data_IF_544111467546
#
_entry.id   IF_544111467546
#
_cell.length_a   1.000
_cell.length_b   1.000
_cell.length_c   1.000
_cell.angle_alpha   90.00
_cell.angle_beta   90.00
_cell.angle_gamma   90.00
#
_symmetry.space_group_name_H-M   'P 1'
#
loop_
_entity.id
_entity.type
_entity.pdbx_description
1 polymer ?
#
# COMPACT_ATOMS: atom_id res chain seq x y z
N UNK A 1 38.95 -22.63 -25.42
CA UNK A 1 39.22 -21.58 -24.66
C UNK A 1 37.83 -21.40 -23.66
N UNK A 2 37.78 -21.85 -22.69
CA UNK A 2 36.67 -21.62 -21.43
C UNK A 2 36.38 -20.27 -21.03
N UNK A 3 35.36 -19.51 -21.15
CA UNK A 3 35.19 -18.91 -20.67
C UNK A 3 35.14 -18.98 -18.62
N UNK A 4 36.01 -18.16 -18.17
CA UNK A 4 36.40 -18.57 -16.88
C UNK A 4 35.48 -17.66 -16.31
N UNK A 5 34.27 -18.69 -15.39
CA UNK A 5 33.63 -17.97 -14.62
C UNK A 5 33.72 -17.09 -13.69
N UNK A 6 34.81 -17.43 -12.83
CA UNK A 6 35.52 -16.85 -11.90
C UNK A 6 35.61 -14.82 -11.71
N UNK A 7 36.10 -14.66 -13.08
CA UNK A 7 35.64 -13.42 -13.66
C UNK A 7 34.84 -12.84 -13.63
N UNK A 8 33.77 -13.20 -13.67
CA UNK A 8 32.32 -12.47 -13.91
C UNK A 8 31.86 -12.63 -12.35
N UNK A 9 31.90 -13.28 -11.53
CA UNK A 9 31.78 -13.04 -10.20
C UNK A 9 32.37 -12.20 -9.15
N UNK A 10 32.94 -11.64 -10.18
CA UNK A 10 33.72 -10.20 -9.08
C UNK A 10 32.74 -9.16 -8.66
N UNK A 11 31.47 -9.60 -8.01
CA UNK A 11 31.48 -8.50 -6.72
C UNK A 11 29.90 -9.06 -5.83
N UNK A 12 30.39 -9.87 -5.15
CA UNK A 12 28.70 -10.50 -4.46
C UNK A 12 29.37 -9.38 -3.09
N UNK A 13 29.82 -8.17 -3.25
CA UNK A 13 29.35 -7.13 -2.35
C UNK A 13 28.11 -6.06 -3.14
N UNK A 14 28.06 -5.69 -4.13
CA UNK A 14 26.90 -4.90 -4.82
C UNK A 14 25.93 -5.22 -4.65
N UNK A 15 25.52 -6.63 -4.34
CA UNK A 15 24.41 -6.90 -4.40
C UNK A 15 23.37 -6.62 -3.18
N UNK A 16 24.39 -7.18 -2.14
CA UNK A 16 23.65 -6.48 -0.61
C UNK A 16 23.17 -5.23 -0.69
N UNK A 17 24.06 -4.30 -1.11
CA UNK A 17 23.97 -2.73 -0.61
C UNK A 17 23.49 -2.50 -1.67
N UNK A 18 22.55 -2.83 -3.15
CA UNK A 18 21.88 -2.11 -4.33
C UNK A 18 20.50 -3.05 -3.59
N UNK A 19 20.50 -3.92 -2.81
CA UNK A 19 19.48 -4.79 -2.09
C UNK A 19 18.39 -4.04 -0.97
N UNK A 20 19.56 -3.13 -0.21
CA UNK A 20 19.47 -2.07 0.95
C UNK A 20 19.01 -0.98 0.38
N UNK A 21 19.65 -0.13 -0.22
CA UNK A 21 19.21 0.86 -0.76
C UNK A 21 17.94 1.52 -1.54
N UNK A 22 17.39 -0.26 -2.58
CA UNK A 22 16.42 -0.16 -2.86
C UNK A 22 14.95 0.21 -1.76
N UNK A 23 15.32 -0.97 -0.72
CA UNK A 23 14.31 -0.89 0.67
C UNK A 23 14.70 0.18 1.25
N UNK A 24 15.51 0.91 1.39
CA UNK A 24 16.00 2.01 2.23
C UNK A 24 14.91 2.95 1.55
N UNK A 25 15.19 3.01 0.01
CA UNK A 25 14.56 4.32 -0.76
C UNK A 25 13.13 3.70 -0.64
N UNK A 26 12.34 2.87 -0.84
CA UNK A 26 11.33 2.26 -0.72
C UNK A 26 10.13 2.82 0.60
N UNK A 27 11.37 2.94 1.81
CA UNK A 27 11.06 3.01 2.96
C UNK A 27 10.97 4.45 3.45
N UNK A 28 11.59 5.50 2.59
CA UNK A 28 11.54 6.78 2.60
C UNK A 28 9.76 7.54 1.91
N UNK A 29 9.00 6.77 1.40
CA UNK A 29 7.96 7.21 0.63
C UNK A 29 6.80 6.51 1.55
N UNK A 30 7.13 5.65 2.80
CA UNK A 30 6.42 4.86 3.96
C UNK A 30 5.95 5.38 4.88
N UNK A 31 5.77 6.99 4.89
CA UNK A 31 5.28 7.26 6.42
C UNK A 31 3.71 7.66 5.74
N UNK A 32 3.01 7.85 4.30
CA UNK A 32 1.65 7.97 4.20
C UNK A 32 0.83 6.61 3.86
N UNK A 33 1.75 5.29 3.92
CA UNK A 33 1.25 3.78 4.15
C UNK A 33 1.00 3.17 5.24
N UNK A 34 -0.02 2.34 5.40
CA UNK A 34 -0.11 1.15 6.16
C UNK A 34 -0.21 -0.17 5.80
N UNK A 35 0.96 -1.33 6.03
CA UNK A 35 0.93 -2.30 5.06
C UNK A 35 -0.42 -3.31 6.38
N UNK A 36 -0.96 -4.02 6.43
CA UNK A 36 -1.56 -5.43 6.71
C UNK A 36 -1.89 -6.17 5.74
N UNK A 37 -2.59 -7.52 6.43
CA UNK A 37 -3.33 -8.49 5.66
C UNK A 37 -4.54 -8.33 5.51
N UNK A 38 -4.68 -8.54 4.25
CA UNK A 38 -6.45 -8.79 3.54
C UNK A 38 -6.31 -10.03 2.44
N UNK A 39 -7.82 -10.52 2.86
CA UNK A 39 -7.80 -11.83 2.23
C UNK A 39 -6.68 -12.43 2.00
N UNK A 40 -6.35 -12.59 3.00
CA UNK A 40 -4.68 -14.17 3.01
C UNK A 40 -3.18 -13.77 2.30
N UNK A 41 -3.49 -11.72 2.06
CA UNK A 41 -2.25 -11.31 1.28
C UNK A 41 -1.97 -9.99 1.80
N UNK A 42 -0.26 -9.94 2.65
CA UNK A 42 -0.07 -8.81 2.57
C UNK A 42 -0.17 -7.26 1.80
N UNK A 43 -0.81 -6.97 1.96
CA UNK A 43 -1.04 -5.48 1.57
C UNK A 43 -0.94 -4.04 1.87
N UNK A 44 -0.45 -2.79 0.98
CA UNK A 44 -0.16 -1.65 1.58
C UNK A 44 -1.35 -0.77 0.96
N UNK A 45 -1.54 0.22 1.81
CA UNK A 45 -2.82 1.13 1.63
C UNK A 45 -2.55 2.43 2.12
N UNK A 46 -2.76 3.40 1.21
CA UNK A 46 -2.58 4.82 2.04
C UNK A 46 -2.80 4.74 3.26
N UNK A 47 -2.22 5.29 4.26
CA UNK A 47 -3.19 5.96 5.56
C UNK A 47 -4.14 6.89 5.81
N UNK A 48 -4.71 7.46 5.05
CA UNK A 48 -5.81 8.58 5.20
C UNK A 48 -6.45 8.15 3.49
N UNK A 49 -7.81 8.29 3.65
CA UNK A 49 -8.69 9.00 2.35
C UNK A 49 -9.49 10.59 2.51
N UNK A 50 -9.42 10.94 1.17
CA UNK A 50 -9.80 12.10 1.40
C UNK A 50 -8.73 13.12 2.22
N UNK A 51 -9.16 13.56 3.37
CA UNK A 51 -9.04 14.20 4.53
C UNK A 51 -8.86 13.35 5.52
N UNK A 52 -9.72 11.90 5.28
CA UNK A 52 -9.64 11.74 6.79
C UNK A 52 -8.39 10.81 7.22
N UNK A 53 -7.60 10.23 8.18
CA UNK A 53 -6.75 9.94 8.57
C UNK A 53 -7.41 8.36 9.12
N UNK A 54 -7.03 7.32 8.81
CA UNK A 54 -7.84 5.91 9.64
C UNK A 54 -6.99 6.19 11.07
N UNK A 55 -7.83 5.85 11.83
CA UNK A 55 -7.51 5.46 13.07
C UNK A 55 -6.85 3.91 13.22
N UNK A 56 -5.76 3.12 14.15
CA UNK A 56 -5.58 1.43 14.25
C UNK A 56 -7.38 0.98 14.58
N UNK A 57 -8.43 1.15 14.53
CA UNK A 57 -9.35 0.46 15.15
C UNK A 57 -10.21 0.46 13.30
N UNK A 58 -10.25 1.35 12.71
CA UNK A 58 -10.65 1.37 11.26
C UNK A 58 -9.47 1.00 10.69
N UNK A 59 -8.53 1.26 10.93
CA UNK A 59 -6.52 -0.06 9.64
C UNK A 59 -7.48 -1.48 10.00
N UNK A 60 -7.54 -1.47 11.52
CA UNK A 60 -7.86 -2.95 11.65
C UNK A 60 -9.11 -3.92 11.56
N UNK A 61 -10.57 -3.29 11.24
CA UNK A 61 -11.45 -3.65 10.77
C UNK A 61 -11.79 -3.35 8.97
N UNK A 62 -11.12 -2.53 8.49
CA UNK A 62 -10.58 -2.89 7.26
C UNK A 62 -9.48 -3.91 6.42
N UNK A 63 -8.51 -4.32 7.28
CA UNK A 63 -7.50 -5.73 6.74
C UNK A 63 -8.52 -6.60 7.43
N UNK A 64 -9.32 -6.67 8.29
CA UNK A 64 -10.21 -7.82 8.46
C UNK A 64 -11.41 -8.15 7.45
N UNK A 65 -11.47 -6.72 6.60
CA UNK A 65 -12.19 -6.98 5.54
C UNK A 65 -13.77 -6.78 5.80
N UNK A 66 -14.07 -6.00 6.70
CA UNK A 66 -15.52 -5.31 7.30
C UNK A 66 -15.49 -3.91 6.60
N UNK A 67 -16.75 -3.00 6.29
CA UNK A 67 -17.22 -1.98 6.16
C UNK A 67 -16.85 -1.45 7.34
N UNK A 68 -16.24 -0.13 7.54
CA UNK A 68 -15.86 1.17 8.16
C UNK A 68 -16.66 2.37 7.83
N UNK A 69 -17.46 3.30 8.73
CA UNK A 69 -17.90 4.61 8.62
C UNK A 69 -17.40 5.85 9.03
N UNK A 70 -16.59 6.55 7.97
CA UNK A 70 -15.31 7.65 7.92
C UNK A 70 -16.55 8.90 8.26
N UNK A 71 -15.85 10.08 8.47
CA UNK A 71 -16.36 11.50 7.65
C UNK A 71 -15.24 11.80 7.27
N UNK A 72 -15.60 11.84 5.97
CA UNK A 72 -14.95 12.48 5.23
C UNK A 72 -15.75 14.19 4.54
N UNK A 73 -14.36 14.74 3.61
CA UNK A 73 -15.01 16.01 3.08
C UNK A 73 -15.26 15.10 1.53
N UNK A 74 -16.29 15.45 0.95
CA UNK A 74 -16.66 15.12 -0.39
C UNK A 74 -18.05 15.98 -1.38
N UNK A 75 -17.07 16.02 -2.39
CA UNK A 75 -18.12 17.10 -3.11
C UNK A 75 -18.22 18.32 -2.47
N UNK A 76 -17.26 19.12 -1.40
CA UNK A 76 -17.49 20.66 -0.96
C UNK A 76 -17.91 20.30 0.30
N UNK A 77 -18.66 19.26 0.84
CA UNK A 77 -18.79 19.17 2.50
C UNK A 77 -18.56 17.59 3.03
N UNK A 78 -18.32 18.21 4.37
CA UNK A 78 -18.31 16.94 4.93
C UNK A 78 -19.58 15.92 5.05
N UNK A 79 -19.15 14.68 5.30
CA UNK A 79 -20.06 13.79 5.14
C UNK A 79 -19.79 12.33 5.70
N UNK A 80 -20.63 11.47 6.44
CA UNK A 80 -20.40 10.02 6.66
C UNK A 80 -20.74 9.03 5.42
N UNK A 81 -18.59 8.76 5.38
CA UNK A 81 -18.82 7.85 4.11
C UNK A 81 -18.69 6.29 4.53
N UNK A 82 -19.31 5.07 4.04
CA UNK A 82 -19.27 3.86 4.56
C UNK A 82 -18.15 3.12 3.22
N UNK A 83 -17.60 2.48 3.14
CA UNK A 83 -16.63 1.83 2.14
C UNK A 83 -15.73 0.79 2.98
N UNK A 84 -14.92 0.16 2.13
CA UNK A 84 -14.62 -1.14 2.85
C UNK A 84 -12.85 -0.95 1.92
N UNK A 85 -12.14 -1.67 2.41
CA UNK A 85 -10.71 -2.13 1.19
C UNK A 85 -11.19 -3.20 0.06
N UNK A 86 -11.11 -2.76 -1.58
CA UNK A 86 -11.77 -3.26 -2.32
C UNK A 86 -10.53 -3.19 -3.61
N UNK A 87 -10.52 -3.59 -4.64
CA UNK A 87 -9.46 -3.40 -5.98
C UNK A 87 -10.36 -2.20 -6.65
N UNK A 88 -9.35 -1.28 -7.15
CA UNK A 88 -10.15 0.24 -7.67
C UNK A 88 -8.88 0.19 -8.41
N UNK A 89 -9.41 0.47 -9.83
CA UNK A 89 -9.02 1.02 -11.04
C UNK A 89 -8.36 2.56 -11.45
N UNK A 90 -7.01 2.51 -11.41
CA UNK A 90 -6.64 4.25 -11.29
C UNK A 90 -5.17 3.94 -12.19
N UNK A 91 -5.43 4.86 -13.46
CA UNK A 91 -3.76 5.06 -14.46
C UNK A 91 -3.44 3.68 -14.95
N UNK A 92 -4.68 2.86 -15.53
CA UNK A 92 -4.43 1.84 -15.95
C UNK A 92 -3.68 0.44 -15.06
N UNK A 93 -4.04 0.47 -13.76
CA UNK A 93 -3.33 -0.12 -12.87
C UNK A 93 -4.42 -0.58 -11.62
N UNK A 94 -4.87 -2.02 -11.41
CA UNK A 94 -5.08 -2.00 -10.06
C UNK A 94 -4.62 -2.13 -9.06
N UNK A 95 -5.18 -1.39 -7.65
CA UNK A 95 -4.91 -0.92 -6.58
C UNK A 95 -5.53 -1.42 -5.39
N UNK A 96 -5.39 -1.48 -4.51
CA UNK A 96 -6.14 -1.43 -3.24
C UNK A 96 -6.18 -0.52 -2.25
N UNK A 97 -7.16 0.15 -1.97
CA UNK A 97 -7.42 0.87 -0.69
C UNK A 97 -9.14 1.50 -0.46
N UNK A 98 -9.41 2.14 0.33
CA UNK A 98 -10.88 2.17 0.61
C UNK A 98 -11.69 2.37 -0.32
N UNK A 99 -12.48 1.61 -0.83
CA UNK A 99 -13.50 2.00 -1.76
C UNK A 99 -15.19 2.10 -1.30
N UNK A 100 -15.58 3.57 -1.08
CA UNK A 100 -17.12 3.87 -0.72
C UNK A 100 -18.36 2.70 -1.23
N UNK A 101 -18.89 2.52 -0.74
CA UNK A 101 -20.10 1.84 -0.87
C UNK A 101 -21.13 2.43 -1.79
N UNK A 102 -20.71 3.32 -2.72
CA UNK A 102 -21.53 4.26 -3.81
C UNK A 102 -20.79 3.91 -4.88
N UNK A 103 -19.36 2.96 -4.84
CA UNK A 103 -18.47 3.07 -6.07
C UNK A 103 -18.34 0.94 -6.56
N UNK A 104 -18.78 0.58 -5.92
CA UNK A 104 -19.19 -1.27 -6.02
C UNK A 104 -20.73 -1.22 -6.07
#
# INVERSE_FOLDING_TARGET
MGIDWEEILGTDDNIGEAYEELAAKAAEDDWYYVSGTWRGKTVRINDKWGEHYFTDQELKDLFDGKSIKINAYVNGRNQAVVGRLDHYWYKGSSRIGFVPSWKW
#
